data_IF_170043102730
#
_entry.id   IF_170043102730
#
_cell.length_a   1.000
_cell.length_b   1.000
_cell.length_c   1.000
_cell.angle_alpha   90.00
_cell.angle_beta   90.00
_cell.angle_gamma   90.00
#
_symmetry.space_group_name_H-M   'P 1'
#
loop_
_entity.id
_entity.type
_entity.pdbx_description
1 polymer ?
#
# COMPACT_ATOMS: atom_id res chain seq x y z
N UNK A 1 14.95 17.46 35.29
CA UNK A 1 15.24 17.29 33.54
C UNK A 1 14.16 16.68 33.67
N UNK A 2 13.01 16.32 34.07
CA UNK A 2 11.91 15.36 33.60
C UNK A 2 10.36 16.37 33.22
N UNK A 3 10.81 17.29 33.74
CA UNK A 3 8.84 18.20 34.03
C UNK A 3 9.47 19.39 32.53
N UNK A 4 10.58 19.98 32.30
CA UNK A 4 10.61 20.43 30.75
C UNK A 4 9.86 19.54 29.79
N UNK A 5 10.18 18.26 29.54
CA UNK A 5 10.15 17.83 28.10
C UNK A 5 8.42 17.93 27.95
N UNK A 6 7.68 17.40 29.14
CA UNK A 6 6.56 17.63 29.27
C UNK A 6 5.91 18.82 29.03
N UNK A 7 6.53 19.67 29.08
CA UNK A 7 5.71 21.40 29.05
C UNK A 7 6.07 21.50 27.33
N UNK A 8 7.01 21.11 26.54
CA UNK A 8 7.41 21.31 25.45
C UNK A 8 6.64 20.20 24.48
N UNK A 9 6.37 18.98 24.54
CA UNK A 9 5.64 18.36 24.22
C UNK A 9 4.09 19.01 23.91
N UNK A 10 3.64 19.33 24.78
CA UNK A 10 1.91 20.13 25.28
C UNK A 10 1.86 21.46 24.74
N UNK A 11 2.88 22.19 24.45
CA UNK A 11 2.08 23.40 24.09
C UNK A 11 3.09 22.97 22.40
N UNK A 12 3.78 22.25 21.63
CA UNK A 12 3.25 21.72 20.22
C UNK A 12 2.28 20.71 19.65
N UNK A 13 1.80 20.54 20.41
CA UNK A 13 0.70 19.52 20.72
C UNK A 13 -0.88 20.31 20.20
N UNK A 14 -0.87 21.69 21.17
CA UNK A 14 -1.99 22.42 21.38
C UNK A 14 -1.96 23.41 20.25
N UNK A 15 -0.58 23.53 19.60
CA UNK A 15 -0.36 24.39 18.91
C UNK A 15 -1.07 23.85 17.21
N UNK A 16 -0.59 22.53 17.13
CA UNK A 16 -1.31 21.64 16.38
C UNK A 16 -2.73 21.34 15.58
N UNK A 17 -3.33 21.16 17.22
CA UNK A 17 -4.52 20.89 17.42
C UNK A 17 -5.61 22.30 16.87
N UNK A 18 -4.99 23.35 17.52
CA UNK A 18 -5.41 25.07 16.73
C UNK A 18 -5.44 24.69 15.72
N UNK A 19 -4.42 24.54 14.71
CA UNK A 19 -3.75 24.68 13.21
C UNK A 19 -4.77 23.57 12.65
N UNK A 20 -5.17 22.64 13.22
CA UNK A 20 -6.10 21.53 12.40
C UNK A 20 -7.49 22.13 12.47
N UNK A 21 -7.59 22.92 13.68
CA UNK A 21 -9.39 23.05 14.09
C UNK A 21 -9.39 24.93 13.18
N UNK A 22 -8.23 25.40 12.83
CA UNK A 22 -8.68 26.84 12.22
C UNK A 22 -8.45 25.95 10.08
N UNK A 23 -7.78 24.99 10.04
CA UNK A 23 -7.93 24.43 8.55
C UNK A 23 -9.12 23.59 8.08
N UNK A 24 -9.74 22.94 9.68
CA UNK A 24 -11.00 22.74 8.68
C UNK A 24 -11.89 23.19 9.20
N UNK A 25 -12.45 24.38 9.72
CA UNK A 25 -13.55 25.60 9.83
C UNK A 25 -12.74 26.23 8.49
N UNK A 26 -11.90 26.46 7.70
CA UNK A 26 -11.94 27.17 6.95
C UNK A 26 -12.24 26.13 5.56
N UNK A 27 -11.99 25.00 5.38
CA UNK A 27 -12.21 23.95 4.33
C UNK A 27 -14.44 23.95 4.63
N UNK A 28 -14.64 24.12 5.67
CA UNK A 28 -16.16 23.82 5.98
C UNK A 28 -16.47 25.01 5.26
N UNK A 29 -16.14 26.25 5.38
CA UNK A 29 -16.62 27.75 5.22
C UNK A 29 -16.71 28.03 3.62
N UNK A 30 -15.55 27.07 2.94
CA UNK A 30 -15.56 27.21 1.58
C UNK A 30 -16.62 26.52 1.15
N UNK A 31 -16.95 25.08 1.38
CA UNK A 31 -18.05 23.98 1.21
C UNK A 31 -19.20 24.65 1.28
N UNK A 32 -19.54 25.63 2.27
CA UNK A 32 -20.66 26.25 2.64
C UNK A 32 -20.79 27.28 1.38
N UNK A 33 -19.81 27.71 0.84
CA UNK A 33 -20.07 29.12 -0.05
C UNK A 33 -20.11 28.69 -1.10
N UNK A 34 -19.33 26.93 -1.69
CA UNK A 34 -19.63 26.45 -2.90
C UNK A 34 -21.27 26.33 -2.76
N UNK A 35 -21.52 25.88 -1.95
CA UNK A 35 -22.96 25.35 -2.06
C UNK A 35 -24.15 26.51 -1.82
N UNK A 36 -24.05 27.48 -1.93
CA UNK A 36 -24.89 29.08 -1.70
C UNK A 36 -24.39 29.30 -2.72
N UNK A 37 -23.48 29.70 -3.86
CA UNK A 37 -23.36 29.59 -5.09
C UNK A 37 -23.92 28.56 -5.84
N UNK A 38 -23.73 27.47 -6.30
CA UNK A 38 -24.53 26.76 -6.79
C UNK A 38 -26.27 26.59 -6.51
N UNK A 39 -26.54 27.12 -5.47
CA UNK A 39 -28.17 26.91 -5.05
C UNK A 39 -28.53 27.92 -5.87
N UNK A 40 -28.30 29.49 -5.93
CA UNK A 40 -28.05 30.84 -6.57
C UNK A 40 -28.36 30.79 -7.85
N UNK A 41 -27.25 30.37 -8.25
CA UNK A 41 -27.34 29.72 -10.15
C UNK A 41 -28.51 28.93 -10.27
N UNK A 42 -29.00 28.03 -9.54
CA UNK A 42 -29.94 27.05 -9.90
C UNK A 42 -31.69 27.74 -9.53
N UNK A 43 -31.89 29.03 -8.69
CA UNK A 43 -32.44 30.00 -8.62
C UNK A 43 -32.61 30.64 -9.48
N UNK A 44 -31.70 31.05 -10.39
CA UNK A 44 -31.83 31.81 -11.85
C UNK A 44 -31.94 31.19 -12.99
N UNK A 45 -31.39 29.80 -13.12
CA UNK A 45 -32.02 29.10 -13.99
C UNK A 45 -33.19 28.80 -14.41
N UNK A 46 -33.72 28.62 -13.08
CA UNK A 46 -35.66 28.13 -12.78
C UNK A 46 -36.25 29.65 -12.84
N UNK A 47 -36.06 30.30 -13.00
CA UNK A 47 -36.74 31.59 -13.52
C UNK A 47 -36.93 32.17 -14.53
N UNK A 48 -35.77 31.53 -15.40
CA UNK A 48 -35.98 31.56 -16.73
C UNK A 48 -36.86 31.00 -17.89
N UNK A 49 -36.83 29.65 -17.40
CA UNK A 49 -37.82 28.20 -17.95
C UNK A 49 -39.18 28.89 -17.81
N UNK A 50 -39.80 29.63 -17.50
CA UNK A 50 -41.18 30.26 -16.98
C UNK A 50 -41.72 31.26 -17.82
N UNK A 51 -41.04 31.50 -18.81
CA UNK A 51 -42.09 32.40 -19.85
C UNK A 51 -41.11 32.22 -21.40
N UNK A 52 -42.02 31.76 -21.89
CA UNK A 52 -41.85 31.29 -23.08
C UNK A 52 -42.37 29.50 -23.66
N UNK A 53 -43.64 29.76 -24.12
CA UNK A 53 -44.52 28.99 -24.80
C UNK A 53 -43.83 28.31 -26.49
N UNK A 54 -44.87 27.13 -26.10
CA UNK A 54 -45.92 26.68 -27.27
C UNK A 54 -44.86 26.02 -28.99
N UNK A 55 -45.65 25.25 -29.66
CA UNK A 55 -45.57 25.17 -30.80
C UNK A 55 -44.90 23.75 -31.22
N UNK A 56 -45.65 22.48 -31.83
CA UNK A 56 -45.24 22.15 -33.05
C UNK A 56 -44.42 20.71 -33.31
N UNK A 57 -44.61 19.38 -33.65
CA UNK A 57 -44.90 18.57 -34.36
C UNK A 57 -43.86 18.20 -35.10
N UNK A 58 -42.86 17.17 -35.38
CA UNK A 58 -42.12 16.80 -36.82
C UNK A 58 -41.05 15.55 -36.87
N UNK A 59 -41.67 14.62 -36.60
CA UNK A 59 -40.44 13.35 -38.02
C UNK A 59 -39.22 13.59 -37.50
N UNK A 60 -38.45 11.99 -37.19
CA UNK A 60 -37.35 11.57 -38.13
C UNK A 60 -36.65 10.15 -37.68
N UNK A 61 -36.39 9.26 -37.46
CA UNK A 61 -35.09 8.54 -37.05
C UNK A 61 -34.01 8.44 -38.54
N UNK A 62 -32.92 8.10 -37.56
CA UNK A 62 -32.58 6.73 -38.09
C UNK A 62 -31.93 6.03 -36.97
N UNK A 63 -32.04 4.27 -37.01
CA UNK A 63 -31.55 3.44 -36.23
C UNK A 63 -29.97 3.15 -36.21
N UNK A 64 -29.29 3.31 -35.57
CA UNK A 64 -27.75 2.35 -35.12
C UNK A 64 -28.31 1.41 -34.09
N UNK A 65 -28.01 0.21 -34.59
CA UNK A 65 -27.80 -1.41 -34.31
C UNK A 65 -26.60 -1.87 -33.47
N UNK A 66 -26.78 -2.48 -31.88
CA UNK A 66 -26.66 -3.33 -31.91
C UNK A 66 -24.77 -3.54 -31.71
N UNK A 67 -24.33 -4.71 -30.84
CA UNK A 67 -24.92 -5.24 -29.62
C UNK A 67 -24.45 -5.42 -28.15
N UNK A 68 -24.93 -5.41 -27.43
CA UNK A 68 -24.70 -5.59 -26.18
C UNK A 68 -24.33 -7.13 -25.46
N UNK A 69 -23.39 -7.56 -25.35
CA UNK A 69 -23.67 -8.93 -24.56
C UNK A 69 -23.74 -9.14 -23.25
N UNK A 70 -24.99 -9.72 -22.91
CA UNK A 70 -25.64 -10.10 -21.40
C UNK A 70 -24.27 -10.47 -20.55
N UNK A 71 -24.00 -10.06 -19.51
CA UNK A 71 -23.26 -10.00 -18.47
C UNK A 71 -24.47 -11.13 -17.83
N UNK A 72 -23.74 -12.45 -17.47
CA UNK A 72 -24.93 -13.27 -16.41
C UNK A 72 -25.24 -12.63 -15.11
N UNK A 73 -26.17 -12.90 -14.80
CA UNK A 73 -27.70 -12.37 -13.94
C UNK A 73 -26.96 -12.66 -12.64
N UNK A 74 -26.60 -11.85 -11.42
CA UNK A 74 -25.74 -12.33 -10.12
C UNK A 74 -27.90 -12.29 -9.58
N UNK A 75 -27.56 -13.56 -8.67
CA UNK A 75 -28.75 -13.88 -8.21
C UNK A 75 -29.09 -13.22 -6.86
N UNK A 76 -29.70 -12.61 -6.10
CA UNK A 76 -29.86 -12.30 -4.78
C UNK A 76 -29.56 -13.17 -3.70
N UNK A 77 -28.69 -13.16 -2.50
CA UNK A 77 -28.78 -14.09 -1.36
C UNK A 77 -29.42 -13.65 -0.50
N UNK A 78 -30.09 -14.50 0.37
CA UNK A 78 -31.19 -13.91 0.98
C UNK A 78 -30.23 -13.89 2.67
N UNK A 79 -31.01 -12.50 3.11
CA UNK A 79 -30.72 -12.01 4.87
C UNK A 79 -30.66 -13.45 5.44
N UNK A 80 -29.71 -14.36 5.30
CA UNK A 80 -29.77 -14.62 7.09
C UNK A 80 -28.01 -14.34 7.28
N UNK A 81 -28.29 -14.52 8.55
CA UNK A 81 -26.83 -13.57 9.40
C UNK A 81 -25.53 -14.92 9.65
N UNK A 82 -25.66 -14.87 7.80
CA UNK A 82 -23.95 -15.85 8.05
C UNK A 82 -23.27 -14.45 7.72
N UNK A 83 -22.29 -14.59 9.36
CA UNK A 83 -20.67 -14.05 9.29
C UNK A 83 -19.82 -14.38 7.85
N UNK A 84 -19.59 -13.60 6.70
CA UNK A 84 -18.44 -14.47 6.26
C UNK A 84 -17.63 -14.82 6.38
N UNK A 85 -16.67 -14.51 8.00
CA UNK A 85 -16.44 -15.10 8.43
C UNK A 85 -16.60 -16.75 9.33
N UNK A 86 -18.21 -17.09 9.05
CA UNK A 86 -18.48 -18.45 9.75
C UNK A 86 -17.79 -19.25 9.10
N UNK A 87 -16.73 -20.20 9.21
CA UNK A 87 -16.12 -20.94 8.73
C UNK A 87 -17.82 -22.08 8.08
N UNK A 88 -17.20 -21.84 7.00
CA UNK A 88 -18.12 -23.44 6.42
C UNK A 88 -18.08 -24.78 6.92
N UNK A 89 -18.45 -25.06 7.76
CA UNK A 89 -18.22 -26.59 8.63
C UNK A 89 -18.48 -27.02 7.58
N UNK A 90 -18.09 -27.52 6.71
CA UNK A 90 -17.79 -29.14 5.84
C UNK A 90 -17.95 -29.72 6.75
N UNK A 91 -19.04 -30.36 6.66
CA UNK A 91 -19.77 -30.90 7.91
C UNK A 91 -19.12 -32.39 7.00
N UNK A 92 -18.23 -32.95 7.60
CA UNK A 92 -18.25 -34.62 7.78
C UNK A 92 -16.51 -34.91 7.26
N UNK A 93 -15.56 -34.18 6.72
CA UNK A 93 -14.54 -35.00 6.77
C UNK A 93 -13.37 -34.23 7.45
N UNK A 94 -12.99 -35.30 8.75
CA UNK A 94 -11.89 -34.62 9.10
C UNK A 94 -10.67 -34.38 8.00
N UNK A 95 -10.15 -32.74 8.49
CA UNK A 95 -9.66 -32.18 7.30
C UNK A 95 -8.03 -33.18 7.82
N UNK A 96 -7.27 -33.30 6.35
CA UNK A 96 -6.18 -34.31 6.66
C UNK A 96 -4.90 -33.85 7.63
N UNK A 97 -4.34 -34.06 8.49
CA UNK A 97 -3.67 -33.57 9.32
C UNK A 97 -2.26 -33.38 8.13
N UNK A 98 -1.53 -31.95 9.18
CA UNK A 98 -0.51 -31.39 7.67
C UNK A 98 0.63 -32.31 7.80
N UNK A 99 0.51 -33.09 6.41
CA UNK A 99 1.75 -33.90 6.90
C UNK A 99 3.20 -33.55 6.71
N UNK A 100 3.87 -34.29 7.21
CA UNK A 100 5.37 -33.23 8.08
C UNK A 100 6.25 -33.16 6.53
N UNK A 101 5.79 -33.30 5.64
CA UNK A 101 6.42 -32.74 4.40
C UNK A 101 6.92 -31.31 4.33
N UNK A 102 8.28 -30.54 4.86
CA UNK A 102 9.07 -29.30 5.17
C UNK A 102 9.00 -28.94 3.31
N UNK A 103 7.84 -28.60 2.83
CA UNK A 103 7.95 -28.22 1.34
C UNK A 103 8.32 -26.24 1.97
N UNK A 104 9.21 -26.28 0.90
CA UNK A 104 9.77 -24.75 1.22
C UNK A 104 8.59 -23.97 0.59
N UNK A 105 7.87 -24.08 -0.49
CA UNK A 105 6.72 -23.30 -1.14
C UNK A 105 5.82 -24.30 -1.49
N UNK A 106 4.60 -23.94 -1.49
CA UNK A 106 3.57 -24.46 -2.05
C UNK A 106 3.79 -24.68 -3.70
N UNK A 107 2.86 -26.32 -3.79
CA UNK A 107 2.87 -26.27 -5.47
C UNK A 107 2.45 -25.55 -6.30
N UNK A 108 1.88 -24.76 -6.15
CA UNK A 108 1.36 -23.23 -7.08
C UNK A 108 2.68 -22.10 -7.10
N UNK A 109 3.61 -22.17 -6.50
CA UNK A 109 4.39 -21.51 -6.19
C UNK A 109 5.50 -20.97 -7.74
N UNK A 110 5.25 -22.18 -8.40
CA UNK A 110 6.08 -22.07 -9.62
C UNK A 110 5.19 -21.56 -10.58
N UNK A 111 4.08 -21.51 -10.73
CA UNK A 111 3.02 -21.27 -11.82
C UNK A 111 2.78 -19.97 -11.73
N UNK A 112 3.03 -19.34 -10.10
CA UNK A 112 2.80 -17.71 -9.90
C UNK A 112 3.92 -17.07 -10.66
N UNK A 113 5.19 -17.71 -10.15
CA UNK A 113 6.27 -17.01 -10.80
C UNK A 113 6.51 -16.93 -12.58
N UNK A 114 6.44 -17.99 -12.78
CA UNK A 114 6.44 -18.22 -14.26
C UNK A 114 5.11 -17.06 -15.21
N UNK A 115 4.15 -16.65 -14.63
CA UNK A 115 3.63 -15.60 -14.87
C UNK A 115 3.92 -14.10 -14.62
N UNK A 116 4.85 -14.12 -13.55
CA UNK A 116 5.46 -13.02 -13.72
C UNK A 116 7.04 -12.56 -14.63
N UNK A 117 7.35 -11.42 -14.92
CA UNK A 117 7.44 -10.66 -15.46
C UNK A 117 9.27 -11.22 -15.28
N UNK A 118 10.23 -11.77 -15.77
CA UNK A 118 11.39 -11.58 -14.68
C UNK A 118 12.67 -10.46 -15.49
N UNK A 119 13.43 -10.25 -14.35
CA UNK A 119 14.17 -9.15 -14.67
C UNK A 119 14.62 -9.05 -16.07
N UNK A 120 14.68 -7.90 -16.79
CA UNK A 120 15.34 -7.47 -18.16
C UNK A 120 16.75 -6.52 -17.86
N UNK A 121 17.81 -6.85 -18.50
CA UNK A 121 19.07 -6.29 -18.72
C UNK A 121 19.12 -4.77 -18.52
N UNK A 122 17.69 -3.86 -19.39
CA UNK A 122 17.89 -2.80 -18.72
C UNK A 122 17.14 -2.12 -17.02
N UNK A 123 16.78 -3.50 -16.61
CA UNK A 123 16.88 -2.75 -14.86
C UNK A 123 17.99 -2.81 -13.96
N UNK A 124 19.20 -3.34 -14.56
CA UNK A 124 20.66 -3.46 -14.42
C UNK A 124 21.23 -2.07 -14.07
N UNK A 125 21.09 -1.66 -13.48
CA UNK A 125 22.09 -0.16 -12.74
C UNK A 125 23.07 -0.62 -13.13
N UNK A 126 23.79 -0.39 -13.94
CA UNK A 126 25.49 -0.38 -14.09
C UNK A 126 25.79 0.81 -14.83
N UNK A 127 26.28 1.65 -14.15
CA UNK A 127 27.76 2.50 -14.91
C UNK A 127 28.85 3.35 -13.50
N UNK A 128 29.82 3.39 -13.49
CA UNK A 128 30.72 4.07 -12.51
C UNK A 128 30.40 5.12 -13.27
N UNK A 129 30.77 5.72 -14.39
CA UNK A 129 31.00 6.84 -15.19
C UNK A 129 30.17 7.58 -14.92
N UNK A 130 28.53 7.67 -14.49
CA UNK A 130 27.58 8.63 -14.53
C UNK A 130 28.11 9.04 -13.22
N UNK A 131 28.61 8.09 -12.06
CA UNK A 131 28.64 8.62 -10.68
C UNK A 131 30.08 9.52 -10.70
N UNK A 132 31.26 9.70 -11.36
CA UNK A 132 31.83 10.35 -11.43
C UNK A 132 31.29 12.00 -11.99
N UNK A 133 30.49 12.24 -12.61
CA UNK A 133 29.98 13.45 -13.18
C UNK A 133 28.87 13.74 -12.38
N UNK A 134 28.56 13.14 -11.85
CA UNK A 134 27.09 13.35 -10.80
C UNK A 134 27.80 13.61 -9.78
N UNK A 135 29.23 13.11 -8.92
CA UNK A 135 30.10 14.40 -8.05
C UNK A 135 30.39 14.99 -8.08
N UNK A 136 31.15 15.07 -9.02
CA UNK A 136 31.01 16.77 -9.49
C UNK A 136 30.25 17.79 -9.87
N UNK A 137 29.72 17.05 -10.16
CA UNK A 137 27.57 18.06 -10.55
C UNK A 137 27.57 18.38 -8.60
N UNK A 138 27.30 18.02 -8.05
CA UNK A 138 27.10 17.55 -6.77
C UNK A 138 27.85 19.18 -6.44
N UNK A 139 29.25 18.86 -5.85
CA UNK A 139 30.03 19.39 -4.98
C UNK A 139 30.06 20.78 -5.99
N UNK A 140 30.37 20.79 -7.60
CA UNK A 140 30.37 22.27 -8.18
C UNK A 140 28.92 22.85 -7.69
N UNK A 141 28.04 22.55 -7.69
CA UNK A 141 26.75 23.05 -7.12
C UNK A 141 26.79 23.59 -5.88
N UNK A 142 27.03 22.92 -5.13
CA UNK A 142 27.39 23.24 -3.41
C UNK A 142 28.22 24.17 -3.53
N UNK A 143 29.55 24.79 -4.45
CA UNK A 143 30.68 25.76 -4.14
C UNK A 143 29.95 27.04 -4.62
N UNK A 144 28.76 26.87 -5.84
CA UNK A 144 28.46 27.72 -6.35
C UNK A 144 27.25 28.39 -5.15
N UNK A 145 27.00 28.02 -4.44
CA UNK A 145 26.13 28.43 -3.04
C UNK A 145 27.12 28.85 -1.90
N UNK A 146 28.24 28.79 -2.16
CA UNK A 146 29.38 29.21 -1.39
C UNK A 146 29.17 28.25 -0.18
N UNK A 147 28.77 26.63 -0.40
CA UNK A 147 29.09 25.96 0.65
C UNK A 147 30.08 24.87 0.33
N UNK A 148 31.28 25.20 1.25
CA UNK A 148 32.68 23.74 0.87
C UNK A 148 31.81 22.26 1.00
N UNK A 149 32.15 21.76 0.19
CA UNK A 149 31.32 20.00 0.65
C UNK A 149 32.59 19.02 -0.40
N UNK A 150 32.25 17.50 0.47
CA UNK A 150 33.20 16.92 -0.64
C UNK A 150 32.02 16.03 -0.21
N UNK A 151 31.75 14.96 -1.65
CA UNK A 151 31.59 13.36 -1.68
C UNK A 151 32.14 12.73 -1.40
N UNK A 152 32.19 11.99 0.11
CA UNK A 152 32.68 10.59 0.13
C UNK A 152 32.10 9.20 -0.01
N UNK A 153 30.98 9.34 -0.27
CA UNK A 153 30.76 7.71 -0.72
C UNK A 153 29.62 8.19 -1.95
N UNK A 154 28.90 7.29 -2.47
CA UNK A 154 27.95 6.83 -3.79
C UNK A 154 27.37 5.63 -3.69
N UNK A 155 25.97 5.57 -3.58
CA UNK A 155 24.77 4.80 -3.15
C UNK A 155 24.08 5.24 -4.53
N UNK A 156 23.85 4.24 -5.66
CA UNK A 156 23.21 4.21 -6.90
C UNK A 156 21.85 2.74 -6.57
N UNK A 157 21.05 3.75 -6.26
CA UNK A 157 19.85 2.55 -6.72
C UNK A 157 18.99 2.62 -7.59
N UNK A 158 17.87 2.23 -7.90
CA UNK A 158 16.75 1.62 -8.79
C UNK A 158 15.90 2.61 -9.45
N UNK A 159 15.85 3.67 -8.47
CA UNK A 159 14.82 5.48 -8.73
C UNK A 159 15.77 6.25 -8.64
N UNK A 160 16.88 6.37 -7.73
CA UNK A 160 17.56 7.49 -7.27
C UNK A 160 19.26 7.01 -6.77
N UNK A 161 19.85 7.91 -6.75
CA UNK A 161 21.35 7.93 -6.20
C UNK A 161 21.20 8.82 -5.26
N UNK A 162 22.18 8.23 -4.38
CA UNK A 162 22.33 8.70 -2.77
C UNK A 162 23.70 9.37 -2.42
N UNK A 163 24.16 10.59 -2.63
CA UNK A 163 25.05 11.21 -2.55
C UNK A 163 25.59 11.28 -1.38
N UNK A 164 26.36 10.89 -0.72
CA UNK A 164 26.93 11.01 0.92
C UNK A 164 28.25 12.28 0.81
N UNK A 165 27.51 13.31 1.62
CA UNK A 165 28.36 14.36 1.31
C UNK A 165 28.70 14.94 2.93
N UNK A 166 30.01 15.09 2.74
CA UNK A 166 30.84 16.05 4.07
C UNK A 166 30.98 17.49 3.63
N UNK A 167 29.88 18.27 4.97
CA UNK A 167 30.28 19.73 4.98
C UNK A 167 31.94 19.89 5.22
N UNK A 168 32.35 20.70 4.91
CA UNK A 168 33.42 21.53 5.60
C UNK A 168 33.12 22.13 7.18
N UNK A 169 34.15 21.79 7.81
CA UNK A 169 33.99 22.29 9.34
C UNK A 169 33.04 23.93 9.61
N UNK A 170 32.47 24.04 10.19
CA UNK A 170 31.60 25.53 10.27
C UNK A 170 30.62 25.40 9.55
N UNK A 171 30.31 24.80 8.28
CA UNK A 171 29.38 24.71 7.90
C UNK A 171 27.80 24.15 8.62
N UNK A 172 26.45 25.20 8.63
CA UNK A 172 25.62 24.41 8.96
C UNK A 172 24.57 23.85 8.58
N UNK A 173 24.43 22.32 8.79
CA UNK A 173 23.59 21.73 8.21
C UNK A 173 22.27 22.20 7.47
N UNK A 174 21.38 22.89 7.88
CA UNK A 174 20.56 23.74 7.70
C UNK A 174 20.65 24.73 6.56
N UNK A 175 21.87 25.07 6.12
CA UNK A 175 21.93 25.77 4.86
C UNK A 175 21.61 24.74 3.31
N UNK A 176 22.52 23.24 4.03
CA UNK A 176 22.69 21.85 2.69
C UNK A 176 20.60 22.32 2.70
N UNK A 177 19.90 21.98 3.41
CA UNK A 177 18.56 21.17 3.64
C UNK A 177 17.59 22.55 2.94
N UNK A 178 18.05 23.63 3.40
CA UNK A 178 17.54 24.67 2.58
C UNK A 178 17.77 25.23 1.22
N UNK A 179 18.63 24.14 1.12
CA UNK A 179 19.22 24.36 -0.77
C UNK A 179 18.54 23.53 -1.85
N UNK A 180 17.57 23.10 -0.88
CA UNK A 180 16.73 21.11 -1.85
C UNK A 180 16.12 21.96 -3.25
N UNK A 181 15.79 22.69 -3.09
CA UNK A 181 14.86 23.35 -4.38
C UNK A 181 15.93 23.76 -5.36
N UNK A 182 16.95 24.48 -4.88
CA UNK A 182 17.60 25.36 -5.84
C UNK A 182 19.06 23.94 -6.37
N UNK A 183 18.99 23.26 -5.43
CA UNK A 183 19.91 21.91 -6.19
C UNK A 183 19.37 21.28 -6.37
N UNK A 184 17.70 21.05 -6.82
CA UNK A 184 17.17 20.15 -7.76
C UNK A 184 16.91 21.13 -9.30
N UNK A 185 16.63 22.22 -9.17
CA UNK A 185 17.13 23.10 -10.37
C UNK A 185 18.60 22.96 -10.98
N UNK A 186 19.59 23.27 -10.32
CA UNK A 186 20.75 23.26 -10.59
C UNK A 186 21.36 21.65 -11.29
N UNK A 187 20.66 20.73 -10.73
CA UNK A 187 21.10 19.18 -11.12
C UNK A 187 20.05 18.95 -12.00
N UNK A 188 19.14 19.45 -12.72
CA UNK A 188 18.09 19.53 -13.59
C UNK A 188 17.06 17.85 -13.31
N UNK A 189 16.86 17.71 -12.09
CA UNK A 189 15.68 17.10 -11.34
C UNK A 189 14.82 17.50 -10.99
N UNK A 190 13.80 16.43 -11.02
CA UNK A 190 12.47 16.66 -10.86
C UNK A 190 12.36 17.40 -9.16
N UNK A 191 12.89 16.59 -7.87
CA UNK A 191 13.03 16.71 -6.46
C UNK A 191 14.29 16.32 -6.06
N UNK A 192 14.98 16.66 -5.16
CA UNK A 192 16.02 16.64 -4.62
C UNK A 192 15.62 16.07 -2.84
N UNK A 193 16.14 14.82 -2.53
CA UNK A 193 15.47 15.03 -1.45
C UNK A 193 17.01 15.17 -0.45
N UNK A 194 16.86 15.86 0.84
CA UNK A 194 18.16 15.90 1.55
C UNK A 194 17.72 15.31 2.68
N UNK A 195 18.88 14.58 3.24
CA UNK A 195 18.44 13.60 4.31
C UNK A 195 19.74 13.90 5.50
N UNK A 196 19.95 14.58 6.75
CA UNK A 196 20.65 14.92 7.31
C UNK A 196 20.23 14.81 8.88
N UNK A 197 21.01 14.34 9.35
CA UNK A 197 22.77 13.15 9.46
C UNK A 197 21.96 11.95 8.61
N UNK A 198 22.61 11.23 7.62
CA UNK A 198 22.73 10.08 7.50
C UNK A 198 22.52 8.75 8.63
N UNK A 199 21.63 8.32 9.05
CA UNK A 199 21.59 7.60 10.56
C UNK A 199 22.59 6.37 10.07
N UNK A 200 23.35 6.94 11.36
CA UNK A 200 25.29 6.06 11.98
C UNK A 200 25.94 6.61 11.23
N UNK A 201 26.32 8.14 10.48
CA UNK A 201 27.35 8.24 9.58
C UNK A 201 27.19 9.93 9.91
N UNK A 202 28.43 10.54 9.88
CA UNK A 202 28.54 12.10 10.06
C UNK A 202 28.24 12.84 8.82
N UNK A 203 27.63 12.37 7.73
CA UNK A 203 27.19 13.14 6.42
C UNK A 203 26.12 13.13 5.81
N UNK A 204 25.53 14.01 4.94
CA UNK A 204 24.90 14.45 4.67
C UNK A 204 24.42 13.41 3.28
N UNK A 205 23.23 12.75 3.53
CA UNK A 205 22.88 12.11 2.10
C UNK A 205 21.96 13.44 1.39
N UNK A 206 22.61 13.23 -0.07
CA UNK A 206 21.36 14.06 -1.18
C UNK A 206 21.19 13.29 -1.76
N UNK A 207 20.17 12.73 -2.06
CA UNK A 207 19.01 11.56 -2.86
C UNK A 207 19.14 12.76 -4.29
N UNK A 208 19.58 11.90 -5.60
CA UNK A 208 19.07 13.04 -7.09
C UNK A 208 18.39 11.32 -7.89
N UNK A 209 17.20 11.78 -8.07
CA UNK A 209 16.61 10.92 -9.08
C UNK A 209 17.91 11.02 -10.55
N UNK A 210 18.08 9.81 -10.54
CA UNK A 210 18.35 8.89 -11.83
C UNK A 210 17.74 9.36 -13.28
N UNK A 211 18.66 9.93 -14.24
CA UNK A 211 18.11 9.77 -15.68
C UNK A 211 17.44 8.96 -16.19
N UNK A 212 17.73 7.33 -15.79
CA UNK A 212 16.93 6.29 -16.29
C UNK A 212 16.73 5.58 -14.79
N UNK A 213 15.65 5.18 -14.73
CA UNK A 213 14.82 4.29 -13.49
C UNK A 213 15.11 3.39 -14.38
N UNK A 214 15.66 2.37 -13.24
CA UNK A 214 15.71 0.18 -13.17
C UNK A 214 14.11 0.45 -12.49
N UNK A 215 13.13 -0.53 -13.36
CA UNK A 215 12.11 -1.07 -12.78
C UNK A 215 12.37 -2.41 -11.96
N UNK A 216 12.02 -2.25 -10.63
CA UNK A 216 11.95 -3.15 -9.55
C UNK A 216 10.76 -4.15 -9.83
N UNK A 217 10.98 -5.91 -10.32
CA UNK A 217 10.00 -6.52 -10.91
C UNK A 217 9.50 -7.51 -9.20
N UNK A 218 8.39 -7.34 -9.65
CA UNK A 218 8.28 -8.43 -7.99
C UNK A 218 8.55 -9.91 -8.19
N UNK A 219 9.36 -10.13 -9.60
CA UNK A 219 9.85 -12.10 -10.01
C UNK A 219 11.04 -11.68 -9.12
N UNK A 220 11.30 -10.76 -9.28
CA UNK A 220 12.89 -11.21 -9.04
C UNK A 220 13.38 -10.64 -6.94
N UNK A 221 12.14 -10.09 -6.71
CA UNK A 221 12.42 -10.41 -5.17
C UNK A 221 11.74 -11.56 -4.75
N UNK A 222 10.35 -12.23 -5.31
CA UNK A 222 10.34 -13.27 -4.85
C UNK A 222 11.19 -14.75 -4.94
N UNK A 223 12.01 -14.52 -5.99
CA UNK A 223 12.53 -15.40 -6.24
C UNK A 223 14.00 -15.92 -5.72
N UNK A 224 13.84 -14.88 -4.73
CA UNK A 224 15.19 -14.93 -3.24
C UNK A 224 14.86 -15.93 -2.62
N UNK A 225 16.36 -16.69 -2.00
CA UNK A 225 16.21 -17.68 -1.14
C UNK A 225 15.62 -17.33 0.06
N UNK A 226 15.74 -16.00 0.33
CA UNK A 226 15.45 -15.38 2.02
C UNK A 226 13.98 -15.36 1.89
N UNK A 227 13.00 -14.84 1.03
CA UNK A 227 11.85 -15.36 0.61
C UNK A 227 11.33 -16.91 0.47
N UNK A 228 12.11 -17.86 -0.04
CA UNK A 228 11.28 -19.17 -0.37
C UNK A 228 11.72 -19.70 1.12
N UNK A 229 12.85 -19.33 1.97
CA UNK A 229 12.97 -20.00 3.72
C UNK A 229 11.93 -19.60 4.38
N UNK A 230 11.49 -18.01 4.13
CA UNK A 230 10.80 -17.56 5.77
C UNK A 230 9.85 -18.77 6.23
N UNK A 231 10.03 -18.48 7.50
CA UNK A 231 8.85 -19.35 8.04
C UNK A 231 7.45 -18.95 8.31
N UNK A 232 7.42 -17.63 8.15
CA UNK A 232 6.11 -16.84 8.13
C UNK A 232 5.64 -16.97 6.57
N UNK A 233 3.78 -17.58 6.41
CA UNK A 233 3.16 -17.31 5.54
C UNK A 233 2.49 -15.78 5.06
N UNK A 234 3.37 -15.26 5.67
CA UNK A 234 2.44 -13.62 5.37
C UNK A 234 3.54 -13.09 5.40
N UNK A 235 4.93 -13.07 4.86
CA UNK A 235 5.65 -12.41 4.53
C UNK A 235 5.43 -11.79 2.96
N UNK A 236 6.00 -10.70 2.48
CA UNK A 236 5.96 -9.87 1.31
C UNK A 236 6.83 -9.14 0.64
N UNK A 237 6.83 -9.15 -0.75
CA UNK A 237 8.00 -8.36 -1.10
C UNK A 237 7.31 -6.88 -0.90
N UNK A 238 8.54 -5.56 -0.43
CA UNK A 238 8.32 -4.17 -0.34
C UNK A 238 8.90 -3.48 -1.49
N UNK A 239 9.39 -4.03 -2.13
CA UNK A 239 10.52 -3.71 -3.41
C UNK A 239 12.11 -3.62 -2.83
N UNK A 240 13.00 -2.82 -3.22
CA UNK A 240 14.74 -2.27 -3.17
C UNK A 240 14.57 -1.58 -2.55
N UNK A 241 15.45 -0.92 -1.59
CA UNK A 241 15.79 0.26 -1.11
C UNK A 241 16.22 1.15 -1.66
N UNK A 242 17.09 2.03 -1.34
CA UNK A 242 17.48 3.45 -1.85
C UNK A 242 19.05 2.77 -2.73
N UNK A 243 19.63 1.65 -2.05
CA UNK A 243 20.75 0.62 -2.51
C UNK A 243 20.74 -0.22 -3.17
N UNK A 244 19.63 -0.89 -3.70
CA UNK A 244 19.15 -1.42 -4.56
C UNK A 244 18.72 -2.71 -3.71
N UNK A 245 19.41 -2.96 -2.09
CA UNK A 245 18.86 -3.98 -1.96
C UNK A 245 17.47 -4.70 -1.14
N UNK A 246 16.72 -5.77 -2.02
CA UNK A 246 15.58 -6.15 -1.77
C UNK A 246 14.91 -6.12 -0.30
N UNK A 247 13.82 -5.83 -0.31
CA UNK A 247 13.01 -5.66 0.93
C UNK A 247 12.18 -6.20 1.12
N UNK A 248 11.94 -7.33 2.49
CA UNK A 248 11.36 -8.26 2.85
C UNK A 248 10.42 -7.60 3.75
N UNK A 249 8.96 -7.78 4.19
CA UNK A 249 8.55 -7.49 5.64
C UNK A 249 7.00 -8.45 5.76
N UNK A 250 7.10 -9.01 6.93
CA UNK A 250 5.93 -9.58 7.78
C UNK A 250 5.00 -9.16 8.22
N UNK A 251 4.07 -9.71 7.61
CA UNK A 251 2.38 -9.02 7.80
C UNK A 251 2.45 -9.41 9.93
N UNK A 252 2.96 -10.23 10.14
CA UNK A 252 2.82 -11.32 11.50
C UNK A 252 3.51 -10.51 12.59
N UNK A 253 4.55 -9.60 12.12
CA UNK A 253 5.19 -8.81 12.90
C UNK A 253 4.87 -7.17 13.05
N UNK A 254 4.03 -6.83 11.98
CA UNK A 254 3.08 -5.87 11.96
C UNK A 254 1.66 -5.89 11.67
N UNK A 255 1.16 -6.57 12.49
CA UNK A 255 0.00 -7.68 12.36
C UNK A 255 -1.44 -6.25 11.72
N UNK A 256 -1.23 -4.97 11.48
CA UNK A 256 -1.74 -4.06 10.69
C UNK A 256 -1.01 -3.29 10.01
N UNK A 257 -1.48 -2.91 8.99
CA UNK A 257 -0.86 -1.79 8.16
C UNK A 257 -1.29 -1.05 7.58
N UNK A 258 -1.26 0.34 7.69
CA UNK A 258 -1.75 1.60 7.15
C UNK A 258 -1.37 2.10 5.51
N UNK A 259 -1.70 1.96 4.13
CA UNK A 259 -0.65 2.07 3.33
C UNK A 259 -1.62 3.54 2.80
N UNK A 260 -0.72 4.52 2.80
CA UNK A 260 -1.59 5.84 2.16
C UNK A 260 -0.83 6.49 0.98
N UNK A 261 -1.29 7.20 -0.03
CA UNK A 261 -0.68 7.73 -0.86
C UNK A 261 -1.50 8.54 -1.69
N UNK A 262 -1.50 9.62 -2.82
CA UNK A 262 -2.03 10.04 -4.03
C UNK A 262 -2.18 9.23 -5.05
N UNK A 263 -3.66 9.45 -5.80
CA UNK A 263 -3.38 8.82 -7.11
C UNK A 263 -2.36 8.82 -7.90
N UNK A 264 -1.73 7.73 -8.55
CA UNK A 264 -0.77 7.32 -9.29
C UNK A 264 0.73 7.01 -8.89
N UNK A 265 0.29 7.04 -6.81
CA UNK A 265 1.77 7.17 -6.49
C UNK A 265 2.16 5.52 -6.20
N UNK A 266 1.42 5.08 -6.62
CA UNK A 266 1.75 3.39 -7.16
C UNK A 266 1.12 2.26 -5.42
N UNK A 267 0.07 2.95 -4.91
CA UNK A 267 -0.79 2.61 -3.99
C UNK A 267 -1.04 0.87 -4.25
N UNK A 268 -1.74 0.92 -5.41
CA UNK A 268 -2.90 -0.21 -6.31
C UNK A 268 -1.24 -0.99 -6.37
N UNK A 269 -0.31 -1.22 -6.86
CA UNK A 269 0.48 -1.76 -7.59
C UNK A 269 1.55 -2.17 -6.19
N UNK A 270 1.79 -1.78 -5.09
CA UNK A 270 1.94 -1.93 -4.03
C UNK A 270 1.01 -3.24 -3.38
N UNK A 271 -0.15 -2.67 -3.23
CA UNK A 271 -1.09 -3.56 -2.51
C UNK A 271 -1.45 -5.13 -3.21
N UNK A 272 -1.01 -5.23 -4.46
CA UNK A 272 -1.00 -6.05 -5.43
C UNK A 272 -0.33 -7.15 -5.39
N UNK A 273 1.70 -6.54 -5.36
CA UNK A 273 2.51 -6.92 -4.81
C UNK A 273 2.37 -7.65 -3.59
N UNK A 274 1.67 -7.06 -2.37
CA UNK A 274 1.72 -7.51 -1.37
C UNK A 274 0.62 -9.27 -1.48
N UNK A 275 -0.55 -8.94 -1.86
CA UNK A 275 -1.39 -10.26 -2.22
C UNK A 275 -0.32 -11.40 -3.17
N UNK A 276 0.13 -10.65 -3.78
CA UNK A 276 0.43 -11.71 -5.15
C UNK A 276 1.79 -12.59 -4.20
N UNK A 277 2.84 -11.81 -3.48
CA UNK A 277 3.50 -12.14 -2.06
C UNK A 277 2.88 -13.34 -1.47
N UNK A 278 1.58 -12.93 -0.56
CA UNK A 278 1.16 -14.14 0.25
C UNK A 278 0.86 -15.46 -0.47
N UNK A 279 0.07 -14.81 -1.90
CA UNK A 279 -0.80 -15.69 -2.45
C UNK A 279 0.59 -16.88 -2.92
N UNK A 280 1.66 -16.43 -3.40
CA UNK A 280 2.35 -17.90 -3.82
C UNK A 280 3.34 -18.51 -2.65
N UNK A 281 3.23 -17.99 -1.32
CA UNK A 281 3.94 -18.54 -0.20
C UNK A 281 2.93 -19.22 0.89
N UNK A 282 1.72 -19.61 0.59
CA UNK A 282 0.42 -19.90 1.32
C UNK A 282 -0.24 -20.24 0.64
N UNK A 283 -0.77 -21.69 0.58
CA UNK A 283 -2.01 -22.74 0.90
C UNK A 283 -3.13 -21.98 0.96
N UNK A 284 -4.45 -22.56 0.37
CA UNK A 284 -5.76 -22.26 0.96
C UNK A 284 -6.14 -22.33 2.68
N UNK A 285 -5.50 -23.37 2.52
CA UNK A 285 -5.38 -23.95 4.73
C UNK A 285 -4.48 -23.05 5.29
N UNK A 286 -3.62 -22.18 4.76
CA UNK A 286 -3.13 -21.53 5.52
C UNK A 286 -3.39 -20.07 6.03
N UNK A 287 -3.97 -19.88 5.05
CA UNK A 287 -3.94 -18.51 4.58
C UNK A 287 -5.27 -18.28 4.21
N UNK A 288 -6.53 -17.55 4.68
CA UNK A 288 -7.20 -16.67 4.15
C UNK A 288 -7.49 -15.41 3.53
N UNK A 289 -8.32 -14.88 2.97
CA UNK A 289 -8.15 -13.22 2.44
C UNK A 289 -9.62 -12.99 2.22
N UNK A 290 -9.70 -12.02 2.77
CA UNK A 290 -10.84 -11.21 2.59
C UNK A 290 -10.66 -9.54 1.98
N UNK A 291 -11.18 -9.55 0.78
CA UNK A 291 -10.66 -8.22 -0.19
C UNK A 291 -11.84 -7.45 0.31
N UNK A 292 -11.66 -6.29 0.36
CA UNK A 292 -12.54 -5.27 0.52
C UNK A 292 -12.48 -4.10 -0.86
N UNK A 293 -13.15 -3.96 -1.98
CA UNK A 293 -12.90 -2.88 -2.60
C UNK A 293 -14.22 -2.30 -3.59
N UNK A 294 -14.92 -1.48 -2.71
CA UNK A 294 -15.86 -0.05 -3.02
C UNK A 294 -15.90 0.26 -3.76
N UNK A 295 -14.45 0.83 -4.85
CA UNK A 295 -14.34 0.75 -6.38
C UNK A 295 -14.41 -0.04 -7.41
N UNK A 296 -14.17 -1.49 -7.29
CA UNK A 296 -14.34 -2.35 -8.21
C UNK A 296 -12.99 -2.38 -9.23
N UNK A 297 -12.00 -1.80 -8.89
CA UNK A 297 -11.00 -1.50 -10.07
C UNK A 297 -9.92 -2.37 -9.58
N UNK A 298 -9.66 -2.40 -8.30
CA UNK A 298 -8.20 -2.91 -7.77
C UNK A 298 -8.54 -4.58 -7.30
N UNK A 299 -9.19 -4.73 -6.86
CA UNK A 299 -9.15 -6.15 -6.15
C UNK A 299 -10.14 -6.89 -6.87
N UNK A 300 -10.89 -6.71 -7.93
CA UNK A 300 -11.36 -7.41 -8.89
C UNK A 300 -11.17 -9.08 -9.26
N UNK A 301 -9.26 -7.60 -9.83
CA UNK A 301 -8.48 -9.27 -10.28
C UNK A 301 -8.31 -10.57 -9.94
N UNK A 302 -8.91 -10.75 -8.18
CA UNK A 302 -8.50 -11.41 -7.78
C UNK A 302 -9.74 -12.72 -7.10
N UNK A 303 -10.69 -12.41 -8.11
CA UNK A 303 -11.81 -13.39 -8.04
C UNK A 303 -11.63 -14.42 -8.23
N UNK A 304 -12.24 -15.72 -8.01
CA UNK A 304 -12.06 -17.01 -7.75
C UNK A 304 -10.73 -17.71 -7.01
N UNK A 305 -9.78 -16.73 -6.64
CA UNK A 305 -8.94 -17.20 -6.28
C UNK A 305 -9.08 -18.43 -5.03
N UNK A 306 -8.41 -19.42 -4.79
CA UNK A 306 -8.93 -20.30 -3.53
C UNK A 306 -8.66 -19.72 -1.80
N UNK A 307 -7.98 -18.93 -2.14
CA UNK A 307 -7.73 -18.03 -0.42
C UNK A 307 -8.55 -17.26 -0.60
N UNK A 308 -9.75 -16.63 -1.00
CA UNK A 308 -10.99 -15.62 -0.93
C UNK A 308 -11.78 -16.32 0.09
N UNK A 309 -12.19 -15.83 0.96
CA UNK A 309 -13.57 -16.41 2.13
C UNK A 309 -14.62 -16.04 1.53
N UNK A 310 -14.83 -15.47 0.73
CA UNK A 310 -15.92 -14.36 -0.02
C UNK A 310 -15.82 -14.19 -1.15
N UNK A 311 -16.73 -13.83 -2.01
CA UNK A 311 -16.58 -12.70 -2.90
C UNK A 311 -15.60 -11.23 -2.92
N UNK A 312 -15.00 -11.34 -3.49
CA UNK A 312 -14.65 -9.51 -3.47
C UNK A 312 -16.11 -8.41 -2.50
N UNK A 313 -15.72 -7.76 -1.91
CA UNK A 313 -17.11 -7.11 -1.15
C UNK A 313 -16.89 -6.05 -1.80
N UNK A 314 -17.64 -5.02 -1.73
CA UNK A 314 -17.92 -4.10 -2.91
C UNK A 314 -18.94 -2.87 -2.05
N UNK A 315 -20.03 -3.42 -1.42
CA UNK A 315 -20.87 -2.75 -0.86
C UNK A 315 -20.60 -2.46 0.74
N UNK A 316 -20.45 -1.38 1.49
CA UNK A 316 -19.89 -0.75 2.77
C UNK A 316 -21.04 -1.83 3.98
N UNK A 317 -22.73 -2.40 3.57
CA UNK A 317 -22.89 -3.02 4.43
C UNK A 317 -22.00 -4.58 4.77
N UNK A 318 -22.14 -5.50 3.74
CA UNK A 318 -20.82 -6.51 3.49
C UNK A 318 -19.85 -6.18 4.32
N UNK A 319 -18.94 -5.23 3.91
CA UNK A 319 -17.65 -4.66 4.19
C UNK A 319 -17.75 -4.73 5.83
N UNK A 320 -18.62 -3.76 6.50
CA UNK A 320 -18.74 -4.08 8.34
C UNK A 320 -19.66 -4.73 8.91
N UNK A 321 -20.41 -6.45 7.95
CA UNK A 321 -20.84 -7.53 7.90
C UNK A 321 -19.32 -8.21 8.61
N UNK A 322 -18.43 -8.53 7.44
CA UNK A 322 -17.25 -8.99 7.21
C UNK A 322 -16.31 -7.87 8.73
N UNK A 323 -16.04 -7.19 8.69
CA UNK A 323 -15.38 -6.92 10.02
C UNK A 323 -16.34 -7.18 11.05
N UNK A 324 -17.35 -7.14 11.10
CA UNK A 324 -17.80 -7.60 12.79
C UNK A 324 -17.76 -9.35 12.77
N UNK A 325 -17.51 -10.09 11.37
CA UNK A 325 -17.32 -11.49 11.71
C UNK A 325 -16.00 -11.61 11.61
N UNK A 326 -14.94 -10.45 11.41
CA UNK A 326 -13.76 -11.15 12.06
C UNK A 326 -13.04 -10.90 13.30
N UNK A 327 -13.90 -9.83 13.87
CA UNK A 327 -14.07 -9.90 15.58
C UNK A 327 -14.73 -11.01 15.96
N UNK A 328 -15.72 -11.35 15.76
CA UNK A 328 -16.53 -12.44 16.17
C UNK A 328 -15.04 -13.95 16.23
N UNK A 329 -14.44 -13.86 14.91
CA UNK A 329 -13.69 -15.37 14.69
C UNK A 329 -12.20 -15.01 15.67
N UNK A 330 -11.96 -13.93 15.35
CA UNK A 330 -10.98 -13.44 16.90
C UNK A 330 -11.70 -13.87 18.25
N UNK A 331 -12.71 -13.58 18.71
CA UNK A 331 -12.92 -13.60 20.02
C UNK A 331 -12.92 -15.31 20.32
N UNK A 332 -13.86 -15.99 19.29
CA UNK A 332 -13.14 -17.79 19.16
C UNK A 332 -12.30 -18.21 19.60
N UNK A 333 -11.35 -17.36 18.53
CA UNK A 333 -10.05 -17.93 19.03
C UNK A 333 -9.34 -17.91 19.80
N UNK A 334 -9.59 -16.73 20.62
CA UNK A 334 -8.90 -16.53 22.43
C UNK A 334 -9.86 -17.61 22.82
N UNK A 335 -11.02 -18.26 22.98
CA UNK A 335 -11.63 -19.49 23.84
C UNK A 335 -10.83 -20.17 23.56
N UNK A 336 -10.73 -20.86 22.17
CA UNK A 336 -9.53 -21.80 21.89
C UNK A 336 -8.46 -21.71 22.45
N UNK A 337 -8.05 -21.01 22.59
CA UNK A 337 -6.59 -20.78 22.48
C UNK A 337 -6.17 -21.36 24.46
N UNK A 338 -7.57 -20.39 25.27
CA UNK A 338 -7.54 -20.34 26.50
C UNK A 338 -7.60 -21.89 27.22
N UNK A 339 -8.87 -22.35 26.55
CA UNK A 339 -9.23 -23.73 26.73
C UNK A 339 -7.41 -24.66 26.58
N UNK A 340 -6.84 -24.53 25.63
CA UNK A 340 -5.90 -25.20 25.00
C UNK A 340 -4.64 -24.53 26.52
N UNK A 341 -4.90 -23.92 26.43
CA UNK A 341 -3.27 -22.56 27.23
C UNK A 341 -2.72 -22.79 26.65
N UNK A 342 -2.52 -22.12 25.08
CA UNK A 342 -1.41 -21.47 24.25
C UNK A 342 -1.68 -20.01 24.25
N UNK A 343 -0.96 -19.19 23.31
CA UNK A 343 -1.43 -17.96 23.28
C UNK A 343 -1.17 -17.46 21.81
N UNK A 344 -0.74 -18.26 20.77
CA UNK A 344 -1.29 -17.57 19.61
C UNK A 344 -1.50 -19.18 18.53
N UNK A 345 -1.75 -18.49 17.19
CA UNK A 345 -2.15 -19.41 15.92
C UNK A 345 -0.92 -20.66 16.21
N UNK A 346 -0.18 -20.37 16.18
CA UNK A 346 1.07 -21.59 15.74
C UNK A 346 1.17 -22.27 16.88
N UNK A 347 0.85 -21.91 17.92
CA UNK A 347 1.38 -23.09 18.94
C UNK A 347 0.47 -23.84 19.47
N UNK A 348 -1.16 -23.12 18.95
CA UNK A 348 -2.31 -23.83 18.88
C UNK A 348 -2.36 -24.71 17.66
N UNK A 349 -1.63 -24.69 16.70
CA UNK A 349 -1.93 -25.54 15.18
C UNK A 349 -0.61 -26.82 15.33
N UNK A 350 0.54 -26.43 15.87
CA UNK A 350 1.57 -27.33 16.66
C UNK A 350 0.60 -28.33 17.24
N UNK A 351 -0.01 -28.11 18.03
CA UNK A 351 -0.48 -28.87 19.18
C UNK A 351 -2.16 -29.44 19.32
N UNK A 352 -1.95 -29.59 17.71
CA UNK A 352 -3.52 -30.31 17.00
C UNK A 352 -3.36 -31.59 17.30
N UNK A 353 -5.26 -31.89 18.36
CA UNK A 353 -5.41 -33.45 18.82
C UNK A 353 -6.39 -33.54 17.28
N UNK A 354 -6.58 -34.51 17.14
CA UNK A 354 -7.64 -35.59 16.17
C UNK A 354 -8.58 -35.07 15.81
N UNK A 355 -9.37 -34.45 16.68
CA UNK A 355 -10.48 -33.75 16.77
C UNK A 355 -11.17 -32.26 16.44
N UNK A 356 -9.45 -31.83 16.50
CA UNK A 356 -9.59 -30.45 16.05
C UNK A 356 -9.43 -29.75 15.24
N UNK A 357 -9.85 -28.22 14.83
CA UNK A 357 -9.48 -28.38 13.85
C UNK A 357 -8.20 -27.07 13.79
N UNK A 358 -7.49 -27.38 12.63
CA UNK A 358 -6.57 -26.75 12.27
C UNK A 358 -7.01 -24.70 11.94
N UNK A 359 -6.68 -23.92 12.36
CA UNK A 359 -6.83 -22.33 11.86
C UNK A 359 -5.69 -21.80 11.00
N UNK A 360 -6.10 -20.77 10.37
CA UNK A 360 -5.73 -20.50 8.87
C UNK A 360 -5.44 -18.84 9.16
N UNK A 361 -4.02 -18.57 9.12
CA UNK A 361 -4.22 -16.52 8.91
C UNK A 361 -5.03 -15.76 8.22
N UNK A 362 -5.84 -15.15 8.61
CA UNK A 362 -6.73 -13.90 8.12
C UNK A 362 -6.07 -12.91 8.06
N UNK A 363 -6.20 -12.91 6.18
CA UNK A 363 -5.80 -11.22 5.77
C UNK A 363 -7.16 -10.62 5.14
N UNK A 364 -7.25 -9.28 6.09
CA UNK A 364 -7.96 -8.35 5.39
C UNK A 364 -7.94 -7.29 4.86
N UNK A 365 -8.19 -6.90 3.31
CA UNK A 365 -7.34 -5.66 2.71
C UNK A 365 -8.42 -4.98 2.07
N UNK A 366 -8.27 -3.96 2.41
CA UNK A 366 -9.50 -3.03 1.89
C UNK A 366 -8.59 -1.94 1.13
N UNK A 367 -9.14 -1.55 0.03
CA UNK A 367 -8.25 -0.82 -0.67
C UNK A 367 -8.70 0.49 -0.85
N UNK A 368 -9.94 0.91 -0.12
CA UNK A 368 -10.34 2.59 -0.12
C UNK A 368 -10.99 2.89 1.57
N UNK A 369 -10.50 2.38 2.39
CA UNK A 369 -10.57 2.82 3.79
C UNK A 369 -11.41 4.14 3.92
N UNK A 370 -11.25 5.30 3.17
CA UNK A 370 -11.63 6.26 3.74
C UNK A 370 -13.27 6.42 2.94
N UNK A 371 -13.65 5.42 1.80
CA UNK A 371 -15.05 4.98 0.88
C UNK A 371 -15.65 4.12 2.07
N UNK A 372 -14.98 3.33 3.20
CA UNK A 372 -15.91 2.79 4.36
C UNK A 372 -16.78 3.54 5.54
#
# INVERSE_FOLDING_TARGET
MLTGLRNLLWHSWFSIQHSWKRRTARKAAITKLERRTKQRAQRKGKKVVREGGDGGNGAGAPKATGLRARLPAIEPVSELDESPFTPHIVTGQPRPKPRKEFKLVPEHYHKIIAALEPPSPSDIVNSDADSERGIKLVEDTLRSFKIEAKVVNVKRGPVVTRYEVQPAPGIRVSRIVNLADDLALALAAIDVRVEAPVPGKSVIGIEVPNKRIALVRLREILELEDFKRSPSKLVFALGKDIAGNPKLADLSLMPHILIGGATNSGKSVCLNSMIVSILSRADPDEVKISLIDPKRVELSLFAGVPHLMHPVVVDTKHAISALRGAVREMERRYELFAEKGVRNIETYNANLEDDEELLYHIVIVIDELADL
#
